data_IF_965415843915
#
_entry.id   IF_965415843915
#
_cell.length_a   1.000
_cell.length_b   1.000
_cell.length_c   1.000
_cell.angle_alpha   90.00
_cell.angle_beta   90.00
_cell.angle_gamma   90.00
#
_symmetry.space_group_name_H-M   'P 1'
#
loop_
_entity.id
_entity.type
_entity.pdbx_description
1 polymer ?
#
# COMPACT_ATOMS: atom_id res chain seq x y z
N UNK A 1 58.83 15.17 64.53
CA UNK A 1 59.30 14.96 63.35
C UNK A 1 58.56 14.30 62.92
N UNK A 2 58.16 14.77 61.93
CA UNK A 2 57.17 14.36 61.06
C UNK A 2 56.87 12.81 60.34
N UNK A 3 55.92 11.68 60.82
CA UNK A 3 55.49 11.14 59.83
C UNK A 3 55.02 10.84 58.74
N UNK A 4 55.10 10.43 57.49
CA UNK A 4 54.39 10.84 56.06
C UNK A 4 53.36 9.62 56.27
N UNK A 5 52.08 10.25 55.81
CA UNK A 5 50.86 9.34 55.44
C UNK A 5 51.14 9.39 53.97
N UNK A 6 51.15 7.65 53.73
CA UNK A 6 51.07 6.99 52.75
C UNK A 6 49.23 7.83 51.79
N UNK A 7 49.07 7.96 50.80
CA UNK A 7 48.07 8.10 50.32
C UNK A 7 48.32 7.14 49.19
N UNK A 8 47.56 5.75 49.54
CA UNK A 8 47.01 5.02 47.98
C UNK A 8 46.07 5.90 47.05
N UNK A 9 46.54 5.89 45.91
CA UNK A 9 45.93 6.62 44.59
C UNK A 9 45.25 5.08 43.95
N UNK A 10 43.78 5.24 44.10
CA UNK A 10 42.99 3.99 43.72
C UNK A 10 43.05 4.54 41.71
N UNK A 11 43.44 3.18 41.18
CA UNK A 11 43.71 3.55 39.77
C UNK A 11 42.34 2.99 39.30
N UNK A 12 42.23 4.53 38.84
CA UNK A 12 40.41 4.23 37.77
C UNK A 12 40.74 3.63 36.29
N UNK A 13 40.02 2.01 36.63
CA UNK A 13 40.02 1.53 35.39
C UNK A 13 38.86 1.91 34.58
N UNK A 14 39.54 2.72 33.75
CA UNK A 14 38.35 3.53 31.96
C UNK A 14 38.29 2.11 31.36
N UNK A 15 37.20 1.26 32.07
CA UNK A 15 36.30 0.22 30.47
C UNK A 15 35.88 1.49 29.88
N UNK A 16 36.64 0.86 28.27
CA UNK A 16 36.23 1.08 27.03
C UNK A 16 35.07 0.26 26.67
N UNK A 17 33.75 1.20 26.76
CA UNK A 17 32.41 0.42 25.71
C UNK A 17 33.17 0.23 24.28
N UNK A 18 32.71 -1.50 23.75
CA UNK A 18 32.86 -0.90 22.42
C UNK A 18 32.13 -0.41 21.65
N UNK A 19 32.81 0.13 20.50
CA UNK A 19 32.10 1.08 19.73
C UNK A 19 30.94 0.49 19.21
N UNK A 20 29.87 0.47 19.19
CA UNK A 20 28.42 0.02 18.55
C UNK A 20 28.54 0.73 16.87
N UNK A 21 29.21 -0.46 16.12
CA UNK A 21 29.13 0.03 14.84
C UNK A 21 28.08 -0.01 14.21
N UNK A 22 27.71 0.91 14.16
CA UNK A 22 26.25 1.54 13.30
C UNK A 22 25.84 0.75 12.25
N UNK A 23 25.02 -0.35 11.81
CA UNK A 23 24.51 -1.66 10.70
C UNK A 23 25.20 -0.83 9.23
N UNK A 24 25.79 -0.84 8.59
CA UNK A 24 26.29 -0.17 7.47
C UNK A 24 24.69 -0.04 6.58
N UNK A 25 24.03 0.81 6.48
CA UNK A 25 23.06 1.21 5.96
C UNK A 25 23.76 0.69 4.15
N UNK A 26 22.44 0.32 3.13
CA UNK A 26 22.56 0.22 1.48
C UNK A 26 21.44 1.23 1.24
N UNK A 27 21.70 2.11 0.75
CA UNK A 27 20.55 2.81 -0.02
C UNK A 27 20.70 2.96 -1.85
N UNK A 28 19.26 1.90 -1.36
CA UNK A 28 18.87 1.12 -2.98
C UNK A 28 18.16 2.36 -3.38
N UNK A 29 18.79 3.23 -4.68
CA UNK A 29 17.35 4.04 -5.66
C UNK A 29 16.10 3.44 -6.43
N UNK A 30 15.33 3.61 -5.87
CA UNK A 30 13.75 3.36 -6.87
C UNK A 30 14.40 3.49 -8.75
N UNK A 31 14.58 2.06 -9.13
CA UNK A 31 14.66 2.02 -10.34
C UNK A 31 13.71 2.02 -10.99
N UNK A 32 12.06 2.03 -11.75
CA UNK A 32 11.57 1.05 -12.13
C UNK A 32 11.28 0.73 -13.58
N UNK A 33 11.02 -0.68 -14.09
CA UNK A 33 11.36 -0.42 -15.42
C UNK A 33 10.32 0.42 -16.00
N UNK A 34 10.97 1.49 -16.73
CA UNK A 34 9.86 2.34 -17.42
C UNK A 34 9.58 1.93 -19.04
N UNK A 35 8.38 1.94 -19.02
CA UNK A 35 7.57 1.64 -20.33
C UNK A 35 6.86 0.49 -20.71
N UNK A 36 7.15 -0.56 -19.13
CA UNK A 36 6.71 -1.85 -19.56
C UNK A 36 5.68 -2.33 -18.34
N UNK A 37 5.13 -3.02 -19.00
CA UNK A 37 3.48 -2.71 -18.13
C UNK A 37 4.37 -4.37 -17.32
N UNK A 38 3.79 -4.10 -16.51
CA UNK A 38 4.00 -5.01 -15.12
C UNK A 38 2.71 -5.60 -14.78
N UNK A 39 2.35 -7.03 -14.92
CA UNK A 39 1.40 -7.25 -14.06
C UNK A 39 1.40 -7.87 -12.36
N UNK A 40 0.38 -7.61 -11.93
CA UNK A 40 0.77 -7.77 -10.17
C UNK A 40 -0.97 -9.04 -10.15
N UNK A 41 -0.63 -10.19 -9.62
CA UNK A 41 -1.77 -10.54 -8.73
C UNK A 41 -2.09 -10.63 -7.18
N UNK A 42 -2.53 -9.60 -6.63
CA UNK A 42 -2.65 -8.96 -5.52
C UNK A 42 -3.90 -10.21 -5.01
N UNK A 43 -3.29 -11.40 -4.05
CA UNK A 43 -4.11 -12.21 -3.12
C UNK A 43 -4.32 -11.89 -1.74
N UNK A 44 -5.90 -11.56 -1.34
CA UNK A 44 -6.48 -11.19 -0.18
C UNK A 44 -6.93 -12.01 0.51
N UNK A 45 -6.47 -12.55 1.63
CA UNK A 45 -6.74 -13.76 2.52
C UNK A 45 -7.73 -13.23 3.52
N UNK A 46 -8.88 -13.25 4.38
CA UNK A 46 -8.93 -13.26 5.69
C UNK A 46 -8.94 -14.30 6.70
N UNK A 47 -8.92 -13.81 7.37
CA UNK A 47 -7.89 -14.73 8.77
C UNK A 47 -8.69 -14.42 9.98
N UNK A 48 -9.20 -14.96 10.55
CA UNK A 48 -9.73 -15.07 12.22
C UNK A 48 -9.37 -15.89 13.26
N UNK A 49 -9.14 -16.21 13.91
CA UNK A 49 -7.93 -16.83 15.21
C UNK A 49 -6.77 -17.23 14.44
N UNK A 50 -5.77 -16.12 13.61
CA UNK A 50 -5.28 -17.27 12.68
C UNK A 50 -5.45 -18.28 11.28
N UNK A 51 -6.51 -18.62 11.40
CA UNK A 51 -7.45 -19.25 10.59
C UNK A 51 -7.94 -18.70 8.96
N UNK A 52 -7.87 -18.98 8.17
CA UNK A 52 -8.50 -18.50 6.55
C UNK A 52 -9.80 -18.68 6.69
N UNK A 53 -10.95 -17.74 7.08
CA UNK A 53 -12.47 -17.47 7.21
C UNK A 53 -12.71 -17.66 5.35
N UNK A 54 -12.17 -17.04 4.78
CA UNK A 54 -12.60 -17.13 3.19
C UNK A 54 -11.96 -18.63 2.85
N UNK A 55 -13.13 -19.50 1.95
CA UNK A 55 -12.37 -20.71 1.72
C UNK A 55 -11.86 -20.97 0.12
N UNK A 56 -11.88 -19.38 -0.05
CA UNK A 56 -10.40 -18.64 -1.93
C UNK A 56 -10.39 -17.57 -1.37
N UNK A 57 -9.30 -17.51 -1.46
CA UNK A 57 -8.58 -16.12 -1.41
C UNK A 57 -9.12 -15.14 -2.56
N UNK A 58 -9.49 -13.86 -2.42
CA UNK A 58 -9.96 -13.19 -3.40
C UNK A 58 -8.45 -12.27 -4.01
N UNK A 59 -8.10 -12.73 -5.68
CA UNK A 59 -7.10 -12.76 -6.33
C UNK A 59 -7.45 -11.03 -7.28
N UNK A 60 -6.68 -10.22 -7.19
CA UNK A 60 -6.95 -9.01 -7.96
C UNK A 60 -5.66 -8.66 -9.28
N UNK A 61 -5.95 -8.78 -10.35
CA UNK A 61 -5.12 -8.43 -11.44
C UNK A 61 -4.65 -6.77 -11.20
N UNK A 62 -3.13 -6.22 -10.92
CA UNK A 62 -3.31 -5.08 -11.37
C UNK A 62 -2.19 -4.41 -12.40
N UNK A 63 -1.94 -3.66 -12.97
CA UNK A 63 -1.38 -3.16 -14.40
C UNK A 63 -0.82 -2.01 -13.95
N UNK A 64 0.37 -2.36 -13.60
CA UNK A 64 1.62 -0.64 -13.29
C UNK A 64 2.73 -0.38 -14.52
N UNK A 65 2.46 0.77 -14.84
CA UNK A 65 3.58 1.25 -15.71
C UNK A 65 3.90 2.38 -15.43
N UNK A 66 5.40 2.63 -15.61
CA UNK A 66 5.71 4.00 -15.19
C UNK A 66 6.87 4.43 -16.19
N UNK A 67 6.47 6.12 -16.59
CA UNK A 67 7.52 6.76 -17.31
C UNK A 67 8.29 7.66 -16.49
N UNK A 68 9.43 7.98 -17.39
CA UNK A 68 10.29 9.20 -16.44
C UNK A 68 9.21 10.36 -16.86
N UNK A 69 10.00 11.40 -15.64
CA UNK A 69 9.34 12.76 -15.85
C UNK A 69 10.65 13.69 -15.23
N UNK A 70 10.53 14.62 -15.46
CA UNK A 70 11.78 15.78 -14.93
C UNK A 70 11.73 15.85 -13.48
N UNK A 71 11.40 15.11 -12.61
CA UNK A 71 11.08 15.40 -11.00
C UNK A 71 10.75 13.63 -11.04
N UNK A 72 11.16 13.14 -11.22
CA UNK A 72 10.95 11.36 -10.65
C UNK A 72 10.51 10.34 -11.54
N UNK A 73 9.21 9.73 -11.50
CA UNK A 73 8.08 9.36 -12.31
C UNK A 73 6.96 9.43 -12.27
N UNK A 74 6.05 9.12 -13.71
CA UNK A 74 4.71 8.60 -13.27
C UNK A 74 4.42 7.22 -13.36
N UNK A 75 3.54 6.90 -12.03
CA UNK A 75 2.83 5.88 -12.23
C UNK A 75 1.17 5.65 -12.97
N UNK A 76 1.05 4.77 -13.68
CA UNK A 76 -0.20 4.15 -14.51
C UNK A 76 -0.06 3.46 -13.25
N UNK A 77 -1.96 3.14 -12.88
CA UNK A 77 -2.25 2.08 -12.15
C UNK A 77 -3.48 1.68 -12.46
N UNK A 78 -3.71 0.78 -13.05
CA UNK A 78 -5.19 0.24 -12.93
C UNK A 78 -5.61 -1.45 -12.95
N UNK A 79 -6.92 -1.63 -12.76
CA UNK A 79 -6.98 -3.31 -12.65
C UNK A 79 -7.63 -3.65 -13.95
N UNK A 80 -7.16 -4.40 -14.45
CA UNK A 80 -7.97 -5.07 -15.81
C UNK A 80 -9.22 -5.73 -15.72
N UNK A 81 -10.34 -5.43 -16.41
CA UNK A 81 -11.55 -6.02 -15.94
C UNK A 81 -11.40 -7.51 -16.11
N UNK A 82 -10.65 -8.17 -17.33
CA UNK A 82 -10.44 -9.51 -17.27
C UNK A 82 -9.67 -10.11 -15.75
N UNK A 83 -9.13 -9.36 -15.36
CA UNK A 83 -8.21 -9.96 -13.89
C UNK A 83 -9.32 -9.74 -13.02
N UNK A 84 -10.61 -9.16 -12.83
CA UNK A 84 -11.35 -9.32 -11.79
C UNK A 84 -11.61 -10.82 -10.98
N UNK A 85 -11.90 -11.09 -9.62
CA UNK A 85 -12.00 -12.45 -9.26
C UNK A 85 -13.64 -12.76 -9.92
N UNK A 86 -13.81 -14.13 -9.83
CA UNK A 86 -15.09 -15.12 -10.39
C UNK A 86 -16.29 -14.42 -9.60
N UNK A 87 -16.62 -13.84 -8.56
CA UNK A 87 -17.14 -13.43 -8.25
C UNK A 87 -18.09 -11.97 -9.24
N UNK A 88 -17.07 -11.20 -9.82
CA UNK A 88 -17.18 -10.30 -10.45
C UNK A 88 -18.14 -10.62 -11.74
N UNK A 89 -18.08 -11.89 -12.28
CA UNK A 89 -18.43 -12.58 -13.44
C UNK A 89 -19.57 -13.26 -13.05
N UNK A 90 -19.96 -13.47 -12.01
CA UNK A 90 -21.41 -14.15 -11.64
C UNK A 90 -22.45 -12.81 -11.78
N UNK A 91 -23.91 -13.13 -12.76
CA UNK A 91 -24.15 -11.52 -13.31
C UNK A 91 -25.48 -11.12 -11.70
N UNK A 92 -25.76 -12.12 -11.18
CA UNK A 92 -26.12 -11.90 -10.03
C UNK A 92 -25.06 -11.01 -8.82
N UNK A 93 -24.13 -11.04 -8.35
CA UNK A 93 -23.34 -10.77 -7.85
C UNK A 93 -22.49 -9.20 -8.35
N UNK A 94 -22.20 -9.44 -9.76
CA UNK A 94 -21.72 -8.50 -10.55
C UNK A 94 -22.59 -6.85 -10.37
N UNK A 95 -23.96 -7.13 -10.95
CA UNK A 95 -24.28 -5.82 -10.28
C UNK A 95 -24.39 -4.93 -8.97
N UNK A 96 -23.66 -5.76 -7.82
CA UNK A 96 -23.64 -5.26 -6.58
C UNK A 96 -22.10 -4.96 -6.29
N UNK A 97 -21.60 -5.97 -7.72
CA UNK A 97 -19.81 -5.86 -6.77
C UNK A 97 -19.17 -4.71 -7.93
N UNK A 98 -19.15 -4.89 -9.33
CA UNK A 98 -18.76 -4.39 -10.28
C UNK A 98 -18.75 -2.76 -10.12
N UNK A 99 -19.98 -1.74 -9.41
CA UNK A 99 -20.17 -0.43 -9.10
C UNK A 99 -18.40 -0.07 -8.06
N UNK A 100 -18.62 -0.78 -7.31
CA UNK A 100 -17.57 -0.88 -6.38
C UNK A 100 -15.74 -0.76 -6.86
N UNK A 101 -15.85 -1.44 -8.24
CA UNK A 101 -14.36 -1.58 -8.87
C UNK A 101 -14.62 -0.99 -10.10
N UNK A 102 -15.40 -0.61 -10.89
CA UNK A 102 -15.85 0.21 -11.71
C UNK A 102 -14.68 1.71 -12.31
N UNK A 103 -14.40 2.22 -10.92
CA UNK A 103 -13.67 3.22 -10.66
C UNK A 103 -12.07 3.31 -11.44
N UNK A 104 -11.91 1.81 -11.12
CA UNK A 104 -10.74 1.29 -10.86
C UNK A 104 -10.12 0.39 -12.18
N UNK A 105 -11.12 -0.14 -13.28
CA UNK A 105 -10.94 -0.71 -14.01
C UNK A 105 -11.06 -0.64 -15.79
N UNK A 106 -11.29 0.96 -15.98
CA UNK A 106 -11.03 1.53 -17.34
C UNK A 106 -9.72 2.55 -17.39
N UNK A 107 -9.74 3.98 -17.58
CA UNK A 107 -8.26 4.76 -17.48
C UNK A 107 -8.11 4.45 -16.08
N UNK A 108 -6.26 4.18 -16.42
CA UNK A 108 -5.59 4.30 -15.75
C UNK A 108 -5.52 5.42 -14.42
N UNK A 109 -5.23 5.72 -13.44
CA UNK A 109 -4.79 6.60 -12.04
C UNK A 109 -3.62 7.00 -11.90
N UNK A 110 -3.38 8.61 -12.34
CA UNK A 110 -2.27 8.86 -12.58
C UNK A 110 -1.40 9.38 -11.29
N UNK A 111 -0.41 8.65 -10.91
CA UNK A 111 0.55 9.02 -10.05
C UNK A 111 1.77 9.90 -10.30
N UNK A 112 2.39 10.97 -9.43
CA UNK A 112 3.27 11.05 -9.28
C UNK A 112 4.42 10.93 -8.20
N UNK A 113 5.63 10.35 -8.68
CA UNK A 113 6.53 9.53 -8.09
C UNK A 113 7.65 9.84 -7.63
N UNK A 114 8.47 10.37 -6.93
CA UNK A 114 9.69 10.64 -6.78
C UNK A 114 10.83 9.70 -6.78
N UNK A 115 11.76 9.77 -6.53
CA UNK A 115 12.91 9.08 -7.11
C UNK A 115 13.53 8.02 -5.92
N UNK A 116 12.89 8.29 -4.81
CA UNK A 116 12.35 7.15 -3.75
C UNK A 116 11.21 6.06 -4.12
N UNK A 117 10.03 6.45 -4.90
CA UNK A 117 9.44 5.54 -5.21
C UNK A 117 8.22 5.78 -4.32
N UNK A 118 8.28 6.80 -3.40
CA UNK A 118 6.86 7.41 -2.60
C UNK A 118 6.23 8.47 -3.44
N UNK A 119 4.91 8.07 -3.10
CA UNK A 119 3.71 8.64 -3.63
C UNK A 119 3.41 10.53 -3.61
N UNK A 120 3.42 11.12 -4.94
CA UNK A 120 3.58 12.73 -4.03
C UNK A 120 2.38 13.22 -4.60
N UNK A 121 1.99 12.48 -5.31
CA UNK A 121 0.43 12.69 -5.61
C UNK A 121 -0.50 12.34 -6.52
N UNK A 122 -1.81 12.15 -6.83
CA UNK A 122 -2.60 11.94 -7.89
C UNK A 122 -3.17 12.90 -8.55
N UNK A 123 -2.53 12.96 -10.01
CA UNK A 123 -2.58 13.94 -10.92
C UNK A 123 -4.32 13.60 -11.05
N UNK A 124 -4.89 13.02 -11.63
CA UNK A 124 -6.24 12.60 -11.93
C UNK A 124 -6.98 12.45 -10.79
N UNK A 125 -7.13 13.22 -9.75
CA UNK A 125 -7.59 12.98 -8.41
C UNK A 125 -9.49 13.31 -8.32
N UNK A 126 -9.55 14.55 -9.15
CA UNK A 126 -11.00 15.05 -9.22
C UNK A 126 -11.88 14.10 -9.96
N UNK A 127 -11.40 13.49 -11.07
CA UNK A 127 -11.96 12.89 -11.77
C UNK A 127 -11.79 10.81 -11.06
N UNK A 128 -10.85 10.94 -10.53
CA UNK A 128 -11.12 9.88 -9.53
C UNK A 128 -12.10 9.83 -8.56
N UNK A 129 -12.07 10.76 -7.82
CA UNK A 129 -13.64 11.40 -6.89
C UNK A 129 -14.75 11.05 -7.67
N UNK A 130 -15.04 11.71 -8.77
CA UNK A 130 -16.21 11.71 -9.40
C UNK A 130 -16.57 10.51 -9.18
N UNK A 131 -15.94 9.69 -10.46
CA UNK A 131 -16.20 8.10 -10.68
C UNK A 131 -16.40 7.27 -9.16
N UNK A 132 -16.01 7.32 -7.95
CA UNK A 132 -16.20 6.82 -7.03
C UNK A 132 -17.47 7.43 -6.50
N UNK A 133 -17.80 8.42 -6.59
CA UNK A 133 -19.31 9.37 -6.08
C UNK A 133 -20.11 8.77 -6.67
N UNK A 134 -19.93 9.23 -8.65
CA UNK A 134 -21.10 8.25 -9.27
C UNK A 134 -21.34 6.77 -8.80
N UNK A 135 -20.34 5.90 -8.62
CA UNK A 135 -20.51 4.49 -8.39
C UNK A 135 -21.20 3.80 -7.06
N UNK A 136 -20.86 4.84 -5.87
CA UNK A 136 -21.49 4.58 -4.43
C UNK A 136 -23.10 5.53 -4.39
N UNK A 137 -23.23 5.84 -5.34
CA UNK A 137 -24.54 6.87 -5.46
C UNK A 137 -25.73 5.76 -5.37
N UNK A 138 -25.68 4.22 -5.93
CA UNK A 138 -27.22 3.72 -6.05
C UNK A 138 -26.97 2.93 -4.54
N UNK A 139 -26.12 3.12 -3.85
CA UNK A 139 -25.48 2.11 -2.25
C UNK A 139 -25.79 3.49 -1.38
N UNK A 140 -26.02 4.77 -1.36
CA UNK A 140 -26.61 5.17 -0.30
C UNK A 140 -28.24 4.80 -0.13
N UNK A 141 -28.73 4.99 -1.04
CA UNK A 141 -30.27 4.24 -1.00
C UNK A 141 -30.48 3.05 0.11
N UNK A 142 -29.78 2.33 -0.51
CA UNK A 142 -29.27 0.64 0.56
C UNK A 142 -29.32 0.84 1.95
N UNK A 143 -28.19 1.58 2.18
CA UNK A 143 -28.19 2.04 3.65
C UNK A 143 -28.65 2.81 4.76
N UNK A 144 -29.40 4.36 3.82
CA UNK A 144 -30.32 4.54 4.00
C UNK A 144 -31.79 3.51 4.34
N UNK A 145 -31.93 2.69 4.14
CA UNK A 145 -33.11 1.62 4.15
C UNK A 145 -32.91 0.67 4.87
N UNK A 146 -32.16 1.11 6.26
CA UNK A 146 -32.05 0.08 7.81
C UNK A 146 -32.76 -0.47 7.72
N UNK A 147 -32.70 -1.43 8.47
CA UNK A 147 -33.51 -2.45 9.24
C UNK A 147 -35.17 -2.29 9.95
N UNK A 148 -35.97 -1.64 9.04
CA UNK A 148 -37.23 -1.49 9.55
C UNK A 148 -38.34 -2.60 8.87
N UNK A 149 -38.50 -3.11 10.50
CA UNK A 149 -40.08 -3.97 10.41
C UNK A 149 -39.39 -5.68 9.65
N UNK A 150 -38.61 -6.51 10.93
CA UNK A 150 -39.43 -7.54 11.09
C UNK A 150 -39.49 -7.77 12.51
N UNK A 151 -40.88 -6.94 13.24
CA UNK A 151 -41.66 -7.53 14.25
C UNK A 151 -42.39 -9.09 13.94
#
# INVERSE_FOLDING_TARGET
MLALQVSTAALAQTTIAPAQIAPDSVDISFNPPLDKLLQFRITRTKLENGKAVAPTPLAFIHELRFTGSPTGYTLYWRMPSEGLPKPFRDPNLRAYLMPMVAPFTGEPIQFDIDDEGAPLRVRDWESVKLRIRAALLPFRQIIAAGPSARR
#
